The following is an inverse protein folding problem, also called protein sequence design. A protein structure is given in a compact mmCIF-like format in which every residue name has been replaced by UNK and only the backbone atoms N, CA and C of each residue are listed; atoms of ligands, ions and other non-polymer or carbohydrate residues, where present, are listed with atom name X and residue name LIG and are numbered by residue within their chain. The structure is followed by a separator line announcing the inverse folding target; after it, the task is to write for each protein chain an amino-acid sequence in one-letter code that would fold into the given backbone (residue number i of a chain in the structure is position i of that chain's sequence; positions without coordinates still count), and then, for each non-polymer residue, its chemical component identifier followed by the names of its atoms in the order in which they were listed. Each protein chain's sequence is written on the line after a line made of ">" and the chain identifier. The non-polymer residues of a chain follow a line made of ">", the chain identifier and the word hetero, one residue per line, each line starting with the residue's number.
data_IF_083150178958
#
_entry.id   IF_083150178958
#
_cell.length_a   1.000
_cell.length_b   1.000
_cell.length_c   1.000
_cell.angle_alpha   90.00
_cell.angle_beta   90.00
_cell.angle_gamma   90.00
#
_symmetry.space_group_name_H-M   'P 1'
#
loop_
_entity.id
_entity.type
_entity.pdbx_description
1 polymer ?
#
# COMPACT_ATOMS: atom_id res chain seq x y z
N UNK A 1 20.17 -15.47 6.11
CA UNK A 1 19.86 -14.45 7.34
C UNK A 1 18.05 -14.77 7.72
N UNK A 2 17.84 -15.23 8.75
CA UNK A 2 16.60 -15.25 8.62
C UNK A 2 15.90 -13.83 9.46
N UNK A 3 14.10 -14.11 8.99
CA UNK A 3 13.74 -12.90 9.41
C UNK A 3 12.59 -13.69 10.75
N UNK A 4 12.62 -12.94 11.93
CA UNK A 4 12.55 -13.89 13.16
C UNK A 4 11.66 -12.60 13.96
N UNK A 5 10.49 -13.28 14.81
CA UNK A 5 9.22 -12.27 15.38
C UNK A 5 10.08 -11.08 15.55
N UNK A 6 10.98 -11.21 16.20
CA UNK A 6 11.40 -10.21 17.26
C UNK A 6 11.97 -8.83 16.30
N UNK A 7 12.41 -9.27 15.18
CA UNK A 7 12.85 -8.35 14.06
C UNK A 7 12.07 -7.42 13.87
N UNK A 8 10.63 -7.80 13.53
CA UNK A 8 9.34 -7.33 12.64
C UNK A 8 9.03 -6.13 14.12
N UNK A 9 8.90 -6.61 15.41
CA UNK A 9 8.51 -6.55 16.55
C UNK A 9 9.24 -4.88 16.66
N UNK A 10 10.83 -5.37 16.26
CA UNK A 10 11.76 -4.13 17.33
C UNK A 10 11.69 -3.02 15.68
N UNK A 11 11.38 -3.29 14.75
CA UNK A 11 11.15 -2.15 13.53
C UNK A 11 9.34 -1.54 13.52
N UNK A 12 8.99 -2.33 13.95
CA UNK A 12 7.26 -1.64 14.09
C UNK A 12 7.84 -0.49 15.71
N UNK A 13 8.20 -0.90 16.56
CA UNK A 13 8.58 -0.13 17.39
C UNK A 13 9.40 1.16 16.99
N UNK A 14 10.16 0.71 16.25
CA UNK A 14 11.39 2.15 15.52
C UNK A 14 10.36 3.40 14.95
N UNK A 15 9.37 2.94 14.11
CA UNK A 15 8.83 3.12 12.59
C UNK A 15 7.81 4.21 14.11
N UNK A 16 7.30 3.55 14.91
CA UNK A 16 6.05 4.21 16.05
C UNK A 16 6.78 5.06 16.21
N UNK A 17 8.61 4.77 16.83
CA UNK A 17 8.95 6.63 17.26
C UNK A 17 9.33 7.32 16.14
N UNK A 18 9.94 6.78 15.17
CA UNK A 18 10.12 8.04 13.78
C UNK A 18 9.03 8.38 13.57
N UNK A 19 7.78 7.56 13.52
CA UNK A 19 6.37 8.64 12.40
C UNK A 19 5.90 9.05 13.58
N UNK A 20 5.81 8.57 14.85
CA UNK A 20 5.05 9.28 16.16
C UNK A 20 3.72 8.61 16.89
N UNK A 21 3.46 7.88 17.83
CA UNK A 21 2.40 6.96 18.03
C UNK A 21 1.09 7.32 18.08
N UNK A 22 0.86 8.96 18.09
CA UNK A 22 -0.26 9.36 18.12
C UNK A 22 -0.68 9.71 16.51
N UNK A 23 0.34 9.63 15.19
CA UNK A 23 0.28 9.56 13.96
C UNK A 23 -0.14 8.20 13.49
N UNK A 24 0.41 6.84 13.84
CA UNK A 24 0.40 5.45 13.47
C UNK A 24 -1.19 5.58 12.73
N UNK A 25 -2.02 5.36 13.66
CA UNK A 25 -3.41 4.98 13.67
C UNK A 25 -4.29 5.85 12.70
N UNK A 26 -3.82 6.79 12.86
CA UNK A 26 -4.68 7.83 11.37
C UNK A 26 -3.91 7.35 10.28
N UNK A 27 -2.63 7.08 9.82
CA UNK A 27 -1.95 6.50 8.28
C UNK A 27 -2.54 5.38 7.99
N UNK A 28 -2.49 4.63 9.08
CA UNK A 28 -3.35 2.80 9.17
C UNK A 28 -5.07 2.79 8.75
N UNK A 29 -5.69 3.66 8.97
CA UNK A 29 -6.98 3.89 8.77
C UNK A 29 -7.24 4.54 7.20
N UNK A 30 -6.05 5.53 6.87
CA UNK A 30 -6.19 6.13 5.70
C UNK A 30 -5.16 4.79 4.58
N UNK A 31 -4.73 4.25 5.22
CA UNK A 31 -4.00 2.88 4.03
C UNK A 31 -5.46 1.82 3.87
N UNK A 32 -5.85 1.94 5.21
CA UNK A 32 -7.39 0.99 5.07
C UNK A 32 -8.38 1.54 4.31
N UNK A 33 -8.39 2.44 4.05
CA UNK A 33 -9.67 3.24 3.19
C UNK A 33 -8.91 3.31 1.96
N UNK A 34 -8.01 3.60 1.63
CA UNK A 34 -7.45 3.17 0.42
C UNK A 34 -7.47 2.08 -0.37
N UNK A 35 -6.70 1.13 0.30
CA UNK A 35 -7.01 -0.48 -0.14
C UNK A 35 -8.49 -1.47 -0.38
N UNK A 36 -9.22 -0.63 0.49
CA UNK A 36 -10.85 -1.06 0.81
C UNK A 36 -11.25 -0.06 -1.22
N UNK A 37 -11.02 1.20 -1.42
CA UNK A 37 -11.28 1.74 -2.94
C UNK A 37 -10.31 0.85 -3.65
N UNK A 38 -9.48 0.53 -3.52
CA UNK A 38 -8.33 -0.31 -4.27
C UNK A 38 -9.64 -1.50 -4.67
N UNK A 39 -9.55 -2.49 -4.04
CA UNK A 39 -10.38 -3.51 -4.02
C UNK A 39 -12.41 -3.08 -4.89
N UNK A 40 -12.46 -1.99 -4.60
CA UNK A 40 -13.96 -1.58 -4.94
C UNK A 40 -13.73 -1.78 -6.53
N UNK A 41 -12.72 -0.57 -7.04
CA UNK A 41 -12.37 -0.44 -8.06
C UNK A 41 -12.02 -1.73 -8.69
N UNK A 42 -11.20 -2.49 -8.11
CA UNK A 42 -10.74 -4.21 -8.75
C UNK A 42 -11.68 -4.88 -9.50
N UNK A 43 -13.05 -4.53 -8.42
CA UNK A 43 -14.67 -5.37 -8.54
C UNK A 43 -15.16 -5.17 -9.29
N UNK A 44 -15.09 -3.84 -9.42
CA UNK A 44 -16.14 -2.86 -10.56
C UNK A 44 -15.79 -3.40 -12.15
N UNK A 45 -14.16 -3.43 -11.88
CA UNK A 45 -13.35 -3.44 -12.91
C UNK A 45 -13.60 -4.94 -13.61
N UNK A 46 -13.37 -5.52 -12.81
CA UNK A 46 -13.95 -7.25 -13.58
C UNK A 46 -15.08 -7.14 -13.42
N UNK A 47 -15.86 -6.78 -13.23
CA UNK A 47 -17.79 -6.83 -13.33
C UNK A 47 -17.81 -6.36 -15.24
N UNK A 48 -17.33 -5.20 -15.54
CA UNK A 48 -17.12 -4.67 -16.42
C UNK A 48 -16.56 -5.49 -17.47
N UNK A 49 -15.45 -6.22 -17.34
CA UNK A 49 -14.57 -7.03 -18.11
C UNK A 49 -15.22 -7.85 -18.59
N UNK A 50 -15.94 -8.56 -17.41
CA UNK A 50 -16.90 -9.97 -17.29
C UNK A 50 -18.24 -9.59 -18.67
N UNK A 51 -18.88 -8.74 -18.55
CA UNK A 51 -19.87 -7.94 -19.47
C UNK A 51 -19.03 -7.57 -20.80
N UNK A 52 -18.18 -7.74 -20.87
CA UNK A 52 -17.79 -7.27 -22.28
C UNK A 52 -17.06 -8.43 -22.84
N UNK A 53 -16.19 -9.32 -21.97
CA UNK A 53 -15.79 -10.00 -23.14
C UNK A 53 -16.96 -11.93 -23.20
N UNK A 54 -17.70 -11.68 -22.35
CA UNK A 54 -18.04 -13.23 -22.35
C UNK A 54 -17.23 -14.25 -21.60
N UNK A 55 -18.10 -15.45 -21.63
CA UNK A 55 -17.88 -16.47 -20.52
C UNK A 55 -16.16 -16.99 -20.81
N UNK A 56 -15.54 -16.41 -21.48
CA UNK A 56 -13.94 -17.05 -21.65
C UNK A 56 -12.85 -16.35 -20.73
N UNK A 57 -13.56 -15.36 -19.94
CA UNK A 57 -13.08 -14.81 -18.33
C UNK A 57 -12.91 -15.75 -17.78
N UNK A 58 -13.53 -16.57 -17.50
CA UNK A 58 -13.36 -17.57 -16.08
C UNK A 58 -11.81 -18.48 -16.49
N UNK A 59 -11.47 -18.97 -17.25
CA UNK A 59 -10.08 -19.20 -17.68
C UNK A 59 -9.00 -18.85 -16.96
N UNK A 60 -8.69 -17.32 -16.67
CA UNK A 60 -7.84 -16.60 -16.39
C UNK A 60 -8.26 -16.48 -14.71
N UNK A 61 -7.43 -17.85 -14.08
CA UNK A 61 -6.82 -17.73 -12.94
C UNK A 61 -7.15 -16.85 -11.61
N UNK A 62 -8.16 -16.14 -11.42
CA UNK A 62 -8.08 -15.49 -10.42
C UNK A 62 -8.02 -15.77 -9.05
N UNK A 63 -8.79 -17.67 -8.60
CA UNK A 63 -8.97 -18.06 -7.57
C UNK A 63 -7.41 -18.50 -6.90
N UNK A 64 -6.29 -18.04 -7.89
CA UNK A 64 -4.65 -18.01 -7.09
C UNK A 64 -4.50 -16.81 -6.60
N UNK A 65 -5.48 -15.54 -7.40
CA UNK A 65 -4.97 -14.08 -6.38
C UNK A 65 -6.12 -13.49 -5.56
N UNK A 66 -6.67 -14.95 -5.13
CA UNK A 66 -7.70 -14.26 -3.70
C UNK A 66 -7.21 -14.13 -2.48
N UNK A 67 -7.33 -13.05 -1.63
CA UNK A 67 -5.89 -13.15 -0.60
C UNK A 67 -7.29 -13.53 0.62
N UNK A 68 -8.46 -14.38 0.31
CA UNK A 68 -8.89 -14.83 1.35
C UNK A 68 -9.20 -16.25 1.35
N UNK A 69 -8.76 -16.76 0.55
CA UNK A 69 -8.31 -18.24 0.13
C UNK A 69 -7.14 -18.40 0.11
N UNK A 70 -5.94 -17.36 1.20
CA UNK A 70 -5.57 -17.96 1.82
C UNK A 70 -5.83 -18.35 3.40
N UNK A 71 -6.09 -19.22 3.26
CA UNK A 71 -6.85 -19.81 4.40
C UNK A 71 -5.63 -20.37 5.66
N UNK A 72 -5.31 -19.21 6.77
CA UNK A 72 -4.30 -19.46 7.62
C UNK A 72 -4.54 -20.84 8.60
N UNK A 73 -5.33 -21.54 8.66
CA UNK A 73 -5.94 -22.53 9.19
C UNK A 73 -5.80 -23.86 8.64
N UNK A 74 -5.34 -23.89 7.38
CA UNK A 74 -4.69 -25.06 6.67
C UNK A 74 -3.27 -24.89 6.75
N UNK A 75 -2.67 -23.52 7.07
CA UNK A 75 -1.31 -23.35 7.14
C UNK A 75 -0.72 -23.63 8.64
N UNK A 76 -1.61 -23.61 9.71
CA UNK A 76 -2.20 -24.26 10.74
C UNK A 76 -2.19 -25.05 11.22
N UNK A 77 -2.80 -25.88 10.88
CA UNK A 77 -3.15 -27.74 10.59
C UNK A 77 -1.72 -28.40 9.91
N UNK A 78 -1.52 -27.98 8.89
CA UNK A 78 -0.49 -28.39 8.01
C UNK A 78 0.98 -28.22 9.23
N UNK A 79 0.73 -27.41 9.85
CA UNK A 79 2.19 -27.36 10.73
C UNK A 79 1.55 -28.02 12.47
N UNK A 80 0.49 -28.40 12.54
CA UNK A 80 -0.07 -29.12 13.98
C UNK A 80 0.20 -30.68 13.46
N UNK A 81 -0.16 -31.31 12.29
CA UNK A 81 0.15 -32.16 11.45
C UNK A 81 1.69 -32.62 11.79
N UNK A 82 2.29 -31.55 10.75
CA UNK A 82 3.78 -31.72 11.24
C UNK A 82 4.87 -31.14 12.38
N UNK A 83 3.75 -30.74 13.36
CA UNK A 83 4.56 -30.44 15.13
C UNK A 83 3.28 -31.32 15.58
N UNK A 84 3.72 -32.69 15.88
CA UNK A 84 3.52 -33.31 16.97
C UNK A 84 4.63 -33.03 17.98
N UNK A 85 5.36 -31.63 18.06
CA UNK A 85 5.94 -31.84 19.62
C UNK A 85 6.26 -30.53 19.30
N UNK A 86 5.75 -29.87 20.55
CA UNK A 86 7.06 -28.64 21.19
C UNK A 86 6.83 -27.22 20.25
N UNK A 87 5.99 -26.34 20.52
CA UNK A 87 5.71 -24.86 20.99
C UNK A 87 6.10 -23.64 19.81
N UNK A 88 5.69 -23.48 19.17
CA UNK A 88 5.40 -21.94 18.80
C UNK A 88 6.16 -20.69 19.02
N UNK A 89 5.64 -19.40 18.19
CA UNK A 89 5.81 -18.70 17.94
C UNK A 89 6.78 -17.72 17.54
N UNK A 90 6.25 -17.25 15.55
CA UNK A 90 6.59 -16.92 14.78
C UNK A 90 6.77 -14.76 15.09
N UNK A 91 7.46 -14.35 13.88
CA UNK A 91 7.41 -13.83 12.83
C UNK A 91 8.72 -12.43 12.97
N UNK A 92 9.61 -12.66 12.08
CA UNK A 92 9.93 -11.56 10.40
C UNK A 92 10.25 -10.35 11.14
N UNK A 93 11.12 -9.41 10.36
CA UNK A 93 11.80 -8.17 10.42
C UNK A 93 11.39 -7.21 9.34
N UNK A 94 11.79 -6.27 9.10
CA UNK A 94 12.61 -5.25 8.36
C UNK A 94 12.48 -3.76 9.03
N UNK A 95 13.24 -3.23 9.16
CA UNK A 95 13.19 -1.36 8.88
C UNK A 95 15.48 -1.70 8.28
N UNK A 96 15.44 -0.90 7.49
CA UNK A 96 15.38 0.42 6.59
C UNK A 96 16.39 0.57 5.18
N UNK A 97 16.11 0.18 4.43
CA UNK A 97 17.05 1.06 3.45
C UNK A 97 16.46 2.59 2.55
N UNK A 98 17.49 3.40 2.77
CA UNK A 98 17.50 4.53 2.21
C UNK A 98 17.11 5.16 0.86
N UNK A 99 16.06 6.24 0.49
CA UNK A 99 16.56 6.82 -0.86
C UNK A 99 16.76 8.38 -0.64
N UNK A 100 17.86 9.19 -0.60
CA UNK A 100 18.06 10.52 -0.41
C UNK A 100 16.80 11.18 -1.93
N UNK A 101 16.26 12.44 -1.35
CA UNK A 101 15.89 13.37 -1.98
C UNK A 101 16.18 13.97 -3.17
N UNK A 102 16.15 13.98 -4.19
CA UNK A 102 16.27 15.23 -5.48
C UNK A 102 15.83 16.38 -5.19
N UNK A 103 16.82 17.30 -5.44
CA UNK A 103 16.44 19.00 -5.15
C UNK A 103 15.49 19.49 -5.85
N UNK A 104 14.18 19.81 -5.44
CA UNK A 104 13.09 20.70 -5.81
C UNK A 104 13.75 22.21 -6.37
N UNK A 105 13.19 22.51 -7.37
CA UNK A 105 13.68 23.62 -8.09
C UNK A 105 12.97 24.68 -7.32
N UNK A 106 13.62 26.19 -6.97
CA UNK A 106 13.00 27.29 -6.02
C UNK A 106 12.37 28.07 -7.27
N UNK A 107 10.91 28.03 -6.71
CA UNK A 107 9.96 28.83 -6.95
C UNK A 107 10.76 30.16 -7.15
N UNK A 108 10.59 30.98 -8.16
CA UNK A 108 11.02 32.36 -8.36
C UNK A 108 10.12 33.57 -8.06
N UNK A 109 10.45 34.92 -7.50
CA UNK A 109 9.69 35.67 -6.37
C UNK A 109 8.51 36.11 -7.62
N UNK A 110 7.22 36.55 -6.76
CA UNK A 110 6.21 36.75 -7.41
C UNK A 110 6.64 38.75 -7.53
N UNK A 111 6.66 39.03 -8.21
CA UNK A 111 6.50 40.95 -8.12
C UNK A 111 5.39 41.36 -8.62
N UNK A 112 4.73 41.71 -7.98
CA UNK A 112 3.67 42.64 -8.16
C UNK A 112 3.57 43.36 -9.07
N UNK A 113 2.36 43.35 -9.68
CA UNK A 113 2.14 44.45 -11.23
C UNK A 113 2.18 45.44 -10.83
N UNK A 114 2.42 46.73 -11.76
CA UNK A 114 2.71 48.03 -11.38
C UNK A 114 1.17 48.13 -11.61
N UNK A 115 0.42 49.50 -11.11
CA UNK A 115 -0.97 50.54 -11.44
C UNK A 115 -1.36 50.63 -12.38
N UNK A 116 -2.07 49.89 -13.56
CA UNK A 116 -2.73 49.69 -15.06
C UNK A 116 -1.85 49.20 -15.44
N UNK A 117 -1.06 47.95 -15.43
CA UNK A 117 0.18 46.84 -16.10
C UNK A 117 -0.76 45.95 -16.67
N UNK A 118 -1.39 45.53 -17.32
CA UNK A 118 -2.41 43.66 -17.92
C UNK A 118 -1.86 42.85 -17.49
N UNK A 119 -2.25 42.11 -17.08
CA UNK A 119 -1.62 40.64 -16.63
C UNK A 119 -1.21 40.13 -17.85
N UNK A 120 -0.24 39.34 -17.57
CA UNK A 120 0.13 38.41 -19.15
C UNK A 120 -0.65 37.48 -19.28
N UNK A 121 -1.48 37.09 -20.60
CA UNK A 121 -2.28 36.11 -20.91
C UNK A 121 -2.07 35.00 -21.69
N UNK A 122 -2.07 33.81 -22.01
CA UNK A 122 -1.69 32.80 -22.94
C UNK A 122 -2.55 32.86 -23.92
N UNK A 123 -2.33 32.99 -25.21
CA UNK A 123 -3.07 33.49 -26.54
C UNK A 123 -3.17 31.84 -26.99
N UNK A 124 -2.78 30.87 -27.07
CA UNK A 124 -3.40 29.68 -27.33
C UNK A 124 -3.94 28.60 -27.18
N UNK A 125 -4.42 29.26 -25.58
CA UNK A 125 -5.56 28.68 -24.91
C UNK A 125 -7.14 28.63 -25.75
N UNK A 126 -7.00 27.41 -26.75
CA UNK A 126 -8.33 27.53 -27.18
C UNK A 126 -9.04 25.74 -27.06
#
# INVERSE_FOLDING_TARGET
>A
MSIDFNKILIIGIIAVLLLGPQRLPMYAQKLAEFVKAVRRFADTAKDRMREEMGPEFDDVDWQKLDPRQYDPRRIIRDALLDSGGTTAGSMAAVETAQVTASKVRATAPVVPLAEGEPAPYDTEAT
#
